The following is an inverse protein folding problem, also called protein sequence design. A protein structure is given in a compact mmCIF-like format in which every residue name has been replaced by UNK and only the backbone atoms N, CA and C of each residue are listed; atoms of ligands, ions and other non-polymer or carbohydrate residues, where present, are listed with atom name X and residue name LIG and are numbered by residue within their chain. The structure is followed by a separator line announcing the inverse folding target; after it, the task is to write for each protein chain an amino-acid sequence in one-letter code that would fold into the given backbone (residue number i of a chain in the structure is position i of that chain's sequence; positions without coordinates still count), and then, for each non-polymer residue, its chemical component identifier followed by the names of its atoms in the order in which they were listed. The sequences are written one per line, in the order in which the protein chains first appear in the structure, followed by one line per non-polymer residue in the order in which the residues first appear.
data_IF_326409828170
#
_entry.id   IF_326409828170
#
_cell.length_a   1.000
_cell.length_b   1.000
_cell.length_c   1.000
_cell.angle_alpha   90.00
_cell.angle_beta   90.00
_cell.angle_gamma   90.00
#
_symmetry.space_group_name_H-M   'P 1'
#
loop_
_entity.id
_entity.type
_entity.pdbx_description
1 polymer ?
#
# COMPACT_ATOMS: atom_id res chain seq x y z
N UNK A 1 15.48 40.06 -67.26
CA UNK A 1 14.95 38.71 -66.80
C UNK A 1 15.86 39.04 -65.07
N UNK A 2 14.84 39.17 -64.60
CA UNK A 2 15.62 39.15 -62.64
C UNK A 2 15.13 37.91 -62.20
N UNK A 3 15.96 37.17 -62.04
CA UNK A 3 15.34 36.33 -61.06
C UNK A 3 15.14 35.97 -59.48
N UNK A 4 13.77 36.30 -59.43
CA UNK A 4 13.21 36.61 -57.50
C UNK A 4 14.02 34.69 -57.16
N UNK A 5 14.46 34.85 -56.66
CA UNK A 5 14.31 33.25 -56.15
C UNK A 5 14.21 33.52 -54.30
N UNK A 6 12.87 33.17 -53.97
CA UNK A 6 12.05 33.19 -52.93
C UNK A 6 12.43 32.31 -52.27
N UNK A 7 13.15 32.25 -51.00
CA UNK A 7 13.61 31.12 -50.48
C UNK A 7 13.10 31.09 -49.14
N UNK A 8 11.55 30.23 -49.28
CA UNK A 8 10.99 29.54 -48.56
C UNK A 8 11.02 28.82 -47.50
N UNK A 9 11.78 29.34 -46.07
CA UNK A 9 11.70 28.81 -44.72
C UNK A 9 11.10 28.05 -44.32
N UNK A 10 10.56 26.89 -44.34
CA UNK A 10 10.02 25.95 -43.48
C UNK A 10 10.38 25.44 -42.08
N UNK A 11 10.21 26.40 -41.32
CA UNK A 11 10.17 26.54 -39.76
C UNK A 11 9.47 25.28 -39.25
N UNK A 12 9.85 23.77 -39.30
CA UNK A 12 9.05 22.55 -38.66
C UNK A 12 9.33 22.97 -37.33
N UNK A 13 8.83 23.71 -36.84
CA UNK A 13 8.18 23.59 -35.21
C UNK A 13 7.67 21.99 -34.57
N UNK A 14 8.82 21.45 -34.43
CA UNK A 14 8.82 20.62 -33.84
C UNK A 14 8.53 20.97 -32.26
N UNK A 15 7.00 21.07 -31.60
CA UNK A 15 6.48 21.48 -30.46
C UNK A 15 6.94 19.85 -30.08
N UNK A 16 7.52 19.79 -29.77
CA UNK A 16 7.64 18.77 -28.41
C UNK A 16 6.53 19.17 -27.35
N UNK A 17 5.28 18.65 -27.51
CA UNK A 17 4.18 18.95 -26.77
C UNK A 17 4.89 17.78 -25.39
N UNK A 18 5.28 18.76 -24.46
CA UNK A 18 6.05 18.76 -22.65
C UNK A 18 4.72 17.88 -22.60
N UNK A 19 4.89 16.50 -22.31
CA UNK A 19 4.13 16.16 -21.44
C UNK A 19 4.14 16.37 -20.15
N UNK A 20 2.89 16.26 -20.01
CA UNK A 20 3.18 17.13 -17.86
C UNK A 20 3.42 16.01 -17.32
N UNK A 21 4.24 16.14 -16.32
CA UNK A 21 4.92 15.15 -15.98
C UNK A 21 5.02 15.52 -14.11
N UNK A 22 5.21 14.40 -13.41
CA UNK A 22 5.04 14.85 -12.09
C UNK A 22 6.38 13.50 -11.45
N UNK A 23 6.42 13.15 -9.81
CA UNK A 23 6.70 12.21 -9.42
C UNK A 23 6.05 11.59 -8.73
N UNK A 24 6.30 10.01 -8.49
CA UNK A 24 5.95 9.19 -7.14
C UNK A 24 6.82 8.60 -6.38
N UNK A 25 6.44 9.04 -5.55
CA UNK A 25 8.14 8.59 -4.56
C UNK A 25 7.42 7.36 -3.30
N UNK A 26 7.56 6.21 -2.66
CA UNK A 26 6.80 5.76 -1.40
C UNK A 26 7.30 4.90 -0.81
N UNK A 27 7.16 4.30 0.11
CA UNK A 27 7.66 2.98 0.91
C UNK A 27 6.89 2.33 1.00
N UNK A 28 7.30 1.07 1.23
CA UNK A 28 6.80 -0.14 1.26
C UNK A 28 6.69 -0.15 2.87
N UNK A 29 5.70 -0.40 4.00
CA UNK A 29 5.84 -0.75 4.96
C UNK A 29 5.78 -2.63 5.75
N UNK A 30 7.16 -3.10 5.67
CA UNK A 30 6.49 -4.08 6.38
C UNK A 30 5.95 -4.71 7.80
N UNK A 31 4.58 -4.83 7.96
CA UNK A 31 3.97 -5.08 8.75
C UNK A 31 4.12 -5.96 9.91
N UNK A 32 5.16 -7.20 9.03
CA UNK A 32 5.77 -8.32 9.82
C UNK A 32 7.00 -8.02 9.69
N UNK A 33 7.87 -8.11 10.74
CA UNK A 33 9.18 -7.62 10.80
C UNK A 33 9.82 -8.83 9.95
N UNK A 34 9.29 -10.45 10.28
CA UNK A 34 10.06 -11.32 9.43
C UNK A 34 10.00 -11.71 7.68
N UNK A 35 9.07 -10.49 7.05
CA UNK A 35 8.86 -10.63 5.57
C UNK A 35 9.86 -9.54 5.20
N UNK A 36 10.53 -9.27 5.87
CA UNK A 36 11.20 -7.35 5.64
C UNK A 36 12.15 -8.11 4.20
N UNK A 37 13.07 -8.87 4.11
CA UNK A 37 14.01 -9.54 3.32
C UNK A 37 13.25 -10.19 2.17
N UNK A 38 12.04 -10.90 2.33
CA UNK A 38 11.19 -11.48 1.20
C UNK A 38 10.68 -10.15 0.25
N UNK A 39 10.30 -9.13 1.19
CA UNK A 39 9.68 -8.09 0.24
C UNK A 39 10.81 -7.19 -0.26
N UNK A 40 11.93 -7.14 0.50
CA UNK A 40 12.98 -6.44 -0.48
C UNK A 40 13.51 -7.01 -2.02
N UNK A 41 13.45 -8.32 -1.55
CA UNK A 41 14.14 -9.05 -3.08
C UNK A 41 13.33 -9.55 -3.90
N UNK A 42 12.11 -9.14 -3.61
CA UNK A 42 10.90 -10.27 -4.48
C UNK A 42 9.33 -9.29 -5.51
N UNK A 43 9.93 -7.99 -4.59
CA UNK A 43 8.20 -7.01 -4.91
C UNK A 43 8.92 -6.09 -5.71
N UNK A 44 8.17 -5.99 -7.02
CA UNK A 44 8.06 -5.24 -7.50
C UNK A 44 6.87 -4.00 -7.28
N UNK A 45 7.19 -2.75 -7.53
CA UNK A 45 5.67 -1.75 -7.45
C UNK A 45 5.73 -1.70 -8.79
N UNK A 46 4.05 -1.67 -9.24
CA UNK A 46 3.75 -1.28 -10.39
C UNK A 46 2.45 -0.12 -10.39
N UNK A 47 2.48 0.99 -11.33
CA UNK A 47 2.34 1.88 -11.55
C UNK A 47 1.11 1.67 -13.12
N UNK A 48 -0.14 1.79 -12.72
CA UNK A 48 -0.68 2.05 -14.04
C UNK A 48 -1.49 4.12 -14.16
N UNK A 49 -0.93 4.57 -15.32
CA UNK A 49 -1.56 5.91 -15.38
C UNK A 49 -2.54 6.15 -16.56
N UNK A 50 -3.35 6.23 -17.09
CA UNK A 50 -4.07 6.21 -18.37
C UNK A 50 -4.12 4.91 -19.02
N UNK A 51 -2.91 4.39 -19.95
CA UNK A 51 -2.95 3.09 -20.85
C UNK A 51 -1.29 2.79 -20.75
N UNK A 52 -0.56 3.29 -19.95
CA UNK A 52 0.89 2.95 -19.72
C UNK A 52 0.89 2.47 -18.27
N UNK A 53 1.64 0.85 -18.32
CA UNK A 53 2.16 0.08 -17.44
C UNK A 53 3.51 0.47 -16.74
N UNK A 54 4.09 0.54 -15.34
CA UNK A 54 5.32 0.98 -15.56
C UNK A 54 5.57 0.01 -14.15
N UNK A 55 7.03 -0.30 -13.67
CA UNK A 55 7.05 -0.95 -12.98
C UNK A 55 8.84 -0.64 -12.02
N UNK A 56 8.82 -0.60 -10.74
CA UNK A 56 10.07 -0.57 -10.48
C UNK A 56 10.32 -1.38 -9.35
N UNK A 57 11.38 -1.60 -9.06
CA UNK A 57 12.16 -2.42 -7.52
C UNK A 57 12.38 -1.33 -6.31
N UNK A 58 12.00 -2.39 -5.59
CA UNK A 58 12.50 -1.56 -4.02
C UNK A 58 14.06 -1.44 -3.87
N UNK A 59 14.56 -0.40 -3.15
CA UNK A 59 15.48 0.10 -2.73
C UNK A 59 15.92 -0.49 -1.20
N UNK A 60 17.37 -0.76 -0.44
CA UNK A 60 17.82 -1.46 0.56
C UNK A 60 16.97 -1.13 2.06
N UNK A 61 15.85 0.14 1.54
CA UNK A 61 14.99 0.79 2.71
C UNK A 61 13.66 0.77 2.25
N UNK A 62 13.00 -0.03 1.53
CA UNK A 62 11.97 -0.66 1.15
C UNK A 62 11.32 0.64 0.26
N UNK A 63 11.96 2.27 -0.20
CA UNK A 63 11.64 3.18 -0.91
C UNK A 63 11.43 2.53 -2.22
N UNK A 64 10.46 3.23 -3.30
CA UNK A 64 10.53 3.22 -4.82
C UNK A 64 10.53 4.75 -5.24
N UNK A 65 10.37 5.25 -6.16
CA UNK A 65 9.99 5.86 -7.28
C UNK A 65 9.53 5.89 -8.66
N UNK A 66 9.17 6.10 -8.96
CA UNK A 66 8.46 7.05 -10.96
C UNK A 66 8.68 8.02 -10.59
N UNK A 67 9.75 8.60 -11.94
CA UNK A 67 9.77 9.56 -12.11
C UNK A 67 9.01 9.83 -13.64
N UNK A 68 8.95 10.96 -14.64
CA UNK A 68 7.98 11.69 -15.72
C UNK A 68 6.38 10.68 -15.38
N UNK A 69 6.52 10.55 -14.53
CA UNK A 69 4.60 10.09 -14.24
C UNK A 69 3.75 11.04 -15.12
N UNK A 70 3.09 10.53 -15.86
CA UNK A 70 2.06 11.26 -16.74
C UNK A 70 0.94 12.33 -16.03
N UNK A 71 0.68 13.50 -15.56
CA UNK A 71 -0.93 13.98 -14.77
C UNK A 71 -2.18 13.56 -15.10
N UNK A 72 -2.56 13.30 -13.88
CA UNK A 72 -4.19 12.35 -14.10
C UNK A 72 -4.06 11.34 -12.83
N UNK A 73 -4.87 10.92 -13.48
CA UNK A 73 -5.19 9.67 -12.34
C UNK A 73 -4.34 8.60 -12.53
N UNK A 74 -4.04 7.90 -11.27
CA UNK A 74 -2.73 6.58 -11.55
C UNK A 74 -4.01 5.41 -10.57
N UNK A 75 -2.58 4.57 -10.45
CA UNK A 75 -3.12 3.65 -9.48
C UNK A 75 -2.35 2.62 -9.63
N UNK A 76 -1.81 2.50 -8.00
CA UNK A 76 -0.41 1.38 -7.61
C UNK A 76 -0.86 0.06 -6.72
N UNK A 77 -0.05 -0.96 -7.44
CA UNK A 77 -0.03 -1.94 -6.45
C UNK A 77 1.40 -2.52 -6.93
N UNK A 78 1.04 -3.42 -5.72
CA UNK A 78 2.84 -5.11 -5.75
C UNK A 78 2.25 -5.84 -6.33
N UNK A 79 3.51 -6.36 -6.91
CA UNK A 79 3.52 -7.75 -7.00
C UNK A 79 5.01 -8.57 -6.54
N UNK A 80 4.73 -9.74 -6.07
CA UNK A 80 3.62 -10.60 -6.10
C UNK A 80 2.56 -9.85 -5.43
N UNK A 81 1.47 -9.92 -5.22
CA UNK A 81 0.51 -9.50 -4.05
C UNK A 81 0.38 -10.37 -3.01
N UNK A 82 0.26 -9.67 -1.93
CA UNK A 82 0.34 -10.27 -0.41
C UNK A 82 -1.39 -11.47 -0.21
N UNK A 83 -1.14 -12.04 0.32
CA UNK A 83 -1.94 -13.11 0.70
C UNK A 83 -3.13 -12.75 1.91
N UNK A 84 -2.58 -11.24 2.51
CA UNK A 84 -3.02 -10.72 3.65
C UNK A 84 -3.46 -9.23 3.28
N UNK A 85 -3.09 -8.64 2.52
CA UNK A 85 -3.26 -7.50 2.11
C UNK A 85 -3.31 -7.05 0.82
N UNK A 86 -4.43 -6.56 0.53
CA UNK A 86 -4.67 -6.65 -1.12
C UNK A 86 -4.56 -5.04 -0.95
N UNK A 87 -3.72 -4.16 -1.31
CA UNK A 87 -3.58 -3.25 -1.44
C UNK A 87 -3.06 -2.25 -2.57
N UNK A 88 -4.46 -1.79 -3.27
CA UNK A 88 -4.32 -0.94 -4.62
C UNK A 88 -4.04 0.28 -4.17
N UNK A 89 -3.45 1.37 -4.16
CA UNK A 89 -4.32 2.93 -3.85
C UNK A 89 -4.03 3.78 -5.59
N UNK A 90 -4.58 4.51 -5.52
CA UNK A 90 -5.12 5.21 -6.57
C UNK A 90 -5.01 6.49 -6.08
N UNK A 91 -4.85 7.67 -7.15
CA UNK A 91 -4.10 8.84 -6.57
C UNK A 91 -5.06 9.41 -8.34
N UNK A 92 -4.20 11.35 -8.18
CA UNK A 92 -4.63 12.50 -9.16
C UNK A 92 -3.67 13.21 -9.20
N UNK A 93 -1.95 12.87 -10.01
CA UNK A 93 -1.40 13.35 -9.99
C UNK A 93 -0.84 14.83 -10.96
N UNK A 94 -0.77 16.03 -10.56
CA UNK A 94 -0.55 17.37 -10.67
C UNK A 94 1.00 17.66 -11.62
N UNK A 95 1.08 18.11 -12.68
CA UNK A 95 2.44 18.84 -12.99
C UNK A 95 3.01 19.38 -12.05
N UNK A 96 4.50 19.03 -11.89
CA UNK A 96 5.44 19.13 -11.24
C UNK A 96 4.96 18.69 -10.01
N UNK A 97 4.27 17.95 -9.47
CA UNK A 97 3.69 17.39 -8.30
C UNK A 97 4.74 16.28 -7.97
N UNK A 98 5.44 16.13 -6.52
CA UNK A 98 5.60 14.66 -5.82
C UNK A 98 4.41 14.27 -5.14
N UNK A 99 4.30 13.16 -5.49
CA UNK A 99 3.29 12.25 -4.99
C UNK A 99 3.85 11.62 -4.00
N UNK A 100 3.84 11.35 -2.62
CA UNK A 100 4.23 10.38 -1.51
C UNK A 100 3.40 9.46 -1.25
N UNK A 101 3.35 8.16 -0.63
CA UNK A 101 2.85 7.10 -0.70
C UNK A 101 3.15 6.41 0.24
N UNK A 102 2.67 5.51 1.47
CA UNK A 102 2.79 4.22 2.03
C UNK A 102 1.96 3.67 1.51
N UNK A 103 2.89 2.39 1.16
CA UNK A 103 2.22 1.09 0.93
C UNK A 103 2.18 -0.21 2.19
N UNK A 104 1.06 -0.59 3.28
CA UNK A 104 1.67 -1.18 4.22
C UNK A 104 1.37 -2.97 3.35
N UNK A 105 2.35 -4.45 4.02
CA UNK A 105 2.79 -5.01 3.52
C UNK A 105 2.74 -6.39 4.20
N UNK A 106 1.74 -7.52 4.30
CA UNK A 106 2.18 -8.73 5.42
C UNK A 106 2.08 -9.70 4.01
N UNK A 107 3.17 -10.60 4.23
CA UNK A 107 2.75 -12.08 3.45
C UNK A 107 2.93 -13.47 4.63
N UNK A 108 3.47 -13.26 5.91
CA UNK A 108 3.02 -13.15 6.95
C UNK A 108 1.53 -12.87 7.93
N UNK A 109 1.12 -13.76 8.45
CA UNK A 109 -0.26 -13.08 9.19
C UNK A 109 0.26 -12.15 10.76
N UNK A 110 -0.70 -11.02 10.47
CA UNK A 110 -0.07 -9.65 11.23
C UNK A 110 -0.37 -10.15 12.76
N UNK A 111 -1.30 -11.15 13.17
CA UNK A 111 -1.40 -11.38 13.99
C UNK A 111 -1.07 -12.31 14.97
N UNK A 112 0.28 -13.13 14.50
CA UNK A 112 0.48 -13.88 14.84
C UNK A 112 2.31 -13.78 15.98
N UNK A 113 1.87 -12.33 15.74
CA UNK A 113 2.69 -11.30 16.34
C UNK A 113 2.08 -11.25 17.86
N UNK A 114 1.17 -11.09 18.14
CA UNK A 114 0.37 -10.89 19.37
C UNK A 114 0.10 -12.46 19.81
N UNK A 115 0.29 -13.25 19.45
CA UNK A 115 -0.61 -14.80 19.71
C UNK A 115 -0.22 -14.80 20.82
N UNK A 116 0.94 -14.57 21.58
CA UNK A 116 1.46 -14.78 23.06
C UNK A 116 1.75 -13.67 23.80
N UNK A 117 1.16 -12.31 23.10
CA UNK A 117 1.87 -11.68 23.88
C UNK A 117 0.26 -9.93 23.65
N UNK A 118 -0.65 -10.70 24.46
CA UNK A 118 -1.88 -9.45 24.72
C UNK A 118 -1.51 -7.89 25.14
N UNK A 119 -0.65 -7.38 24.85
CA UNK A 119 0.17 -6.07 24.85
C UNK A 119 -1.05 -5.07 24.24
N UNK A 120 -1.36 -4.40 24.18
CA UNK A 120 -2.43 -3.22 23.14
C UNK A 120 -1.11 -2.52 22.61
N UNK A 121 -1.22 -2.54 21.12
CA UNK A 121 -0.38 -2.19 20.30
C UNK A 121 -0.69 -0.53 20.25
N UNK A 122 -1.53 -0.27 21.03
CA UNK A 122 -1.88 1.48 20.86
C UNK A 122 -1.66 1.77 22.05
N UNK A 123 -2.38 1.12 23.41
CA UNK A 123 -1.81 1.91 24.33
C UNK A 123 -1.02 1.29 25.17
N UNK A 124 -0.50 -0.13 24.84
CA UNK A 124 0.86 -0.18 25.64
C UNK A 124 0.69 -0.84 27.19
N UNK A 125 -0.46 -1.42 27.14
CA UNK A 125 -1.16 -1.79 28.46
C UNK A 125 -1.93 -3.21 28.19
N UNK A 126 -1.69 -4.35 29.24
CA UNK A 126 -2.45 -5.30 28.98
C UNK A 126 -3.54 -5.86 29.72
N UNK A 127 -3.70 -4.34 30.35
CA UNK A 127 -4.96 -4.28 31.10
C UNK A 127 -6.34 -4.12 30.37
N UNK A 128 -7.45 -4.71 30.73
CA UNK A 128 -8.73 -4.93 30.28
C UNK A 128 -8.59 -5.28 28.55
N UNK A 129 -7.25 -6.07 28.41
CA UNK A 129 -7.26 -7.23 27.09
C UNK A 129 -7.91 -8.04 27.31
N UNK A 130 -8.82 -8.70 26.44
CA UNK A 130 -9.39 -9.95 26.26
C UNK A 130 -9.38 -10.61 25.17
N UNK A 131 -9.38 -12.11 25.18
CA UNK A 131 -9.36 -12.65 24.58
C UNK A 131 -10.58 -12.91 23.19
N UNK A 132 -10.17 -13.28 21.84
CA UNK A 132 -11.50 -13.24 20.84
C UNK A 132 -11.40 -14.70 20.78
N UNK A 133 -13.11 -15.20 20.52
CA UNK A 133 -13.62 -16.50 20.49
C UNK A 133 -14.29 -15.91 18.99
N UNK A 134 -13.88 -16.72 18.32
CA UNK A 134 -14.61 -17.21 16.70
C UNK A 134 -15.67 -18.66 17.43
N UNK A 135 -16.19 -18.57 16.21
CA UNK A 135 -17.30 -19.87 15.96
C UNK A 135 -18.76 -19.48 16.88
N UNK A 136 -19.39 -20.14 16.40
CA UNK A 136 -20.56 -20.40 17.42
C UNK A 136 -20.67 -20.41 19.02
N UNK A 137 -21.30 -19.23 19.62
CA UNK A 137 -21.20 -19.33 21.01
C UNK A 137 -22.68 -19.95 21.48
N UNK A 138 -22.83 -20.54 21.87
CA UNK A 138 -24.04 -21.17 23.04
C UNK A 138 -24.27 -20.38 24.17
N UNK A 139 -24.70 -19.96 24.81
CA UNK A 139 -25.33 -19.24 25.96
C UNK A 139 -25.82 -17.94 26.19
N UNK A 140 -26.19 -17.64 27.25
CA UNK A 140 -26.52 -16.00 27.95
C UNK A 140 -25.44 -15.20 28.20
N UNK A 141 -24.95 -14.04 27.19
CA UNK A 141 -23.96 -12.99 27.29
C UNK A 141 -23.48 -12.54 28.21
N UNK A 142 -24.27 -12.22 29.49
CA UNK A 142 -23.56 -11.46 30.79
C UNK A 142 -22.38 -12.59 31.31
N UNK A 143 -21.24 -11.56 31.42
CA UNK A 143 -20.12 -11.94 32.46
C UNK A 143 -19.22 -12.35 31.09
N UNK A 144 -18.93 -12.46 29.89
CA UNK A 144 -17.95 -13.02 29.54
C UNK A 144 -17.31 -12.25 29.16
N UNK A 145 -16.06 -12.67 29.94
CA UNK A 145 -14.35 -12.18 30.11
C UNK A 145 -13.62 -12.27 28.46
N UNK A 146 -14.59 -12.81 27.50
CA UNK A 146 -13.65 -12.56 26.11
C UNK A 146 -14.46 -12.08 25.16
N UNK A 147 -14.30 -11.16 24.00
CA UNK A 147 -15.23 -10.87 22.79
C UNK A 147 -15.35 -12.07 21.94
N UNK A 148 -16.78 -11.57 21.25
CA UNK A 148 -17.06 -12.91 20.56
C UNK A 148 -16.57 -12.00 19.03
N UNK A 149 -16.60 -12.84 17.76
CA UNK A 149 -15.94 -12.70 16.76
C UNK A 149 -17.15 -13.30 15.91
N UNK A 150 -16.72 -13.92 14.46
CA UNK A 150 -17.11 -14.00 13.27
C UNK A 150 -17.38 -15.41 13.71
N UNK A 151 -18.15 -15.92 13.06
CA UNK A 151 -18.84 -17.50 13.16
C UNK A 151 -17.54 -18.31 12.33
N UNK A 152 -16.68 -17.96 11.98
CA UNK A 152 -15.40 -18.92 11.16
C UNK A 152 -14.41 -18.11 11.32
N UNK A 153 -13.27 -19.19 11.80
CA UNK A 153 -11.88 -18.41 12.00
C UNK A 153 -10.75 -18.55 10.28
N UNK A 154 -10.34 -17.85 9.90
CA UNK A 154 -9.67 -17.54 9.07
C UNK A 154 -8.36 -18.00 9.32
N UNK A 155 -7.36 -17.87 8.46
CA UNK A 155 -5.77 -18.26 8.90
C UNK A 155 -4.71 -17.09 9.75
N UNK A 156 -5.70 -15.82 8.92
CA UNK A 156 -5.42 -14.54 10.12
C UNK A 156 -5.94 -13.63 10.39
N UNK A 157 -6.90 -14.20 11.26
CA UNK A 157 -7.44 -13.62 12.60
C UNK A 157 -7.21 -12.90 13.90
N UNK A 158 -7.47 -11.65 14.00
CA UNK A 158 -7.32 -11.44 15.92
C UNK A 158 -7.44 -11.89 16.48
N UNK A 159 -6.48 -12.41 17.98
CA UNK A 159 -6.37 -12.96 19.43
C UNK A 159 -7.04 -12.44 20.44
N UNK A 160 -6.59 -11.18 20.37
CA UNK A 160 -6.82 -10.13 21.46
C UNK A 160 -8.09 -8.69 21.30
N UNK A 161 -8.54 -8.26 22.01
CA UNK A 161 -9.46 -7.09 21.99
C UNK A 161 -9.25 -6.45 23.00
N UNK A 162 -8.60 -5.00 22.67
CA UNK A 162 -8.19 -4.27 23.84
C UNK A 162 -9.70 -3.03 23.94
N UNK A 163 -10.16 -3.15 25.07
CA UNK A 163 -11.43 -2.73 25.71
C UNK A 163 -11.47 -1.31 25.67
N UNK A 164 -10.53 -0.44 26.11
CA UNK A 164 -9.72 0.71 26.18
C UNK A 164 -9.44 1.43 24.77
N UNK A 165 -8.56 0.94 23.92
CA UNK A 165 -8.89 1.17 22.92
C UNK A 165 -9.80 0.94 21.76
N UNK A 166 -10.30 -0.08 22.10
CA UNK A 166 -11.85 -0.90 20.90
C UNK A 166 -11.21 -1.16 20.25
N UNK A 167 -9.69 -1.67 19.76
CA UNK A 167 -9.23 -2.65 18.38
C UNK A 167 -9.16 -3.98 19.31
N UNK A 168 -9.07 -4.73 17.95
CA UNK A 168 -8.66 -5.73 17.03
C UNK A 168 -7.04 -6.32 17.25
N UNK A 169 -6.70 -7.12 17.75
CA UNK A 169 -5.06 -7.35 17.02
C UNK A 169 -4.40 -8.62 17.30
#
# INVERSE_FOLDING_TARGET
MRVALSILFIIFGFTNGISQTGIIRGKVIAEVKADFDFIKENIQVLICTGCEEFSTHLDENLNFEFHNVRTGAFEIWIEPHSTYTYDFKSGNLKKDEIFEIEIPVAFSCVYDQSENDKTCPICRKQNRVIPIRYGLVIGNGAGRKYRVAGCIRTDCDPNWYCKRDKIEF
#
